data_IF_576335261494
#
_entry.id   IF_576335261494
#
_cell.length_a   1.000
_cell.length_b   1.000
_cell.length_c   1.000
_cell.angle_alpha   90.00
_cell.angle_beta   90.00
_cell.angle_gamma   90.00
#
_symmetry.space_group_name_H-M   'P 1'
#
loop_
_entity.id
_entity.type
_entity.pdbx_description
1 polymer ?
#
# COMPACT_ATOMS: atom_id res chain seq x y z
N UNK A 1 -18.19 -32.08 30.49
CA UNK A 1 -17.18 -31.43 30.09
C UNK A 1 -17.54 -30.56 29.51
N UNK A 2 -16.71 -29.64 30.21
CA UNK A 2 -16.92 -28.13 29.69
C UNK A 2 -15.73 -27.30 28.43
N UNK A 3 -16.22 -26.71 28.02
CA UNK A 3 -14.75 -26.04 27.24
C UNK A 3 -13.69 -25.36 28.17
N UNK A 4 -12.49 -26.00 28.26
CA UNK A 4 -11.53 -25.82 28.74
C UNK A 4 -11.48 -24.34 28.30
N UNK A 5 -11.49 -22.95 28.74
CA UNK A 5 -10.72 -21.66 28.32
C UNK A 5 -9.34 -21.94 28.29
N UNK A 6 -8.87 -21.57 26.97
CA UNK A 6 -7.83 -21.97 26.68
C UNK A 6 -6.66 -20.81 27.58
N UNK A 7 -5.41 -20.98 28.50
CA UNK A 7 -4.70 -19.86 29.09
C UNK A 7 -4.11 -18.86 28.58
N UNK A 8 -4.45 -18.52 27.20
CA UNK A 8 -4.16 -17.71 25.99
C UNK A 8 -5.26 -16.67 25.86
N UNK A 9 -6.38 -16.29 26.51
CA UNK A 9 -7.39 -15.74 26.40
C UNK A 9 -7.33 -14.60 27.25
N UNK A 10 -6.46 -13.86 26.60
CA UNK A 10 -6.68 -12.41 26.98
C UNK A 10 -7.30 -11.28 25.97
N UNK A 11 -7.64 -10.23 26.34
CA UNK A 11 -8.52 -9.12 25.88
C UNK A 11 -8.17 -8.81 24.32
N UNK A 12 -6.62 -9.03 23.95
CA UNK A 12 -5.86 -8.32 23.06
C UNK A 12 -6.26 -9.48 21.83
N UNK A 13 -6.00 -10.79 21.98
CA UNK A 13 -6.51 -12.05 21.06
C UNK A 13 -7.92 -11.64 20.75
N UNK A 14 -9.10 -11.16 20.95
CA UNK A 14 -10.18 -11.06 20.66
C UNK A 14 -10.64 -10.03 19.43
N UNK A 15 -9.65 -8.99 19.61
CA UNK A 15 -9.91 -8.26 18.26
C UNK A 15 -9.24 -8.69 16.99
N UNK A 16 -7.91 -9.09 17.37
CA UNK A 16 -7.60 -10.22 16.17
C UNK A 16 -8.57 -10.53 14.96
N UNK A 17 -8.92 -11.88 16.34
CA UNK A 17 -9.87 -12.88 16.17
C UNK A 17 -11.15 -11.87 15.26
N UNK A 18 -11.51 -11.19 16.00
CA UNK A 18 -12.41 -10.40 15.19
C UNK A 18 -12.32 -9.83 13.97
N UNK A 19 -11.06 -8.94 13.33
CA UNK A 19 -10.66 -8.68 12.30
C UNK A 19 -10.59 -9.84 11.59
N UNK A 20 -10.01 -10.83 11.90
CA UNK A 20 -10.02 -11.91 10.70
C UNK A 20 -11.24 -12.26 10.38
N UNK A 21 -11.71 -12.75 11.25
CA UNK A 21 -13.40 -12.94 11.50
C UNK A 21 -14.05 -12.26 10.12
N UNK A 22 -13.76 -10.89 10.16
CA UNK A 22 -14.59 -9.98 9.26
C UNK A 22 -13.51 -9.97 7.70
N UNK A 23 -12.67 -9.36 8.02
CA UNK A 23 -11.66 -10.10 6.52
C UNK A 23 -11.98 -11.21 5.64
N UNK A 24 -12.30 -12.22 6.34
CA UNK A 24 -12.63 -13.52 5.69
C UNK A 24 -14.20 -13.61 5.12
N UNK A 25 -15.44 -13.24 6.18
CA UNK A 25 -16.50 -12.90 5.79
C UNK A 25 -16.58 -11.65 4.48
N UNK A 26 -16.19 -10.75 4.74
CA UNK A 26 -16.50 -9.84 3.43
C UNK A 26 -15.75 -9.52 2.60
N UNK A 27 -13.96 -10.39 2.49
CA UNK A 27 -13.13 -10.29 1.15
C UNK A 27 -12.57 -11.38 1.20
N UNK A 28 -12.63 -12.52 1.33
CA UNK A 28 -11.69 -13.65 1.21
C UNK A 28 -12.62 -14.97 0.92
N UNK A 29 -14.11 -15.24 2.09
CA UNK A 29 -14.71 -16.12 1.89
C UNK A 29 -15.48 -16.38 0.47
N UNK A 30 -15.03 -15.14 -0.58
CA UNK A 30 -15.99 -15.62 -2.15
C UNK A 30 -14.96 -14.98 -2.88
N UNK A 31 -15.08 -16.22 -4.20
CA UNK A 31 -13.62 -15.61 -4.62
C UNK A 31 -14.22 -14.40 -6.11
N UNK A 32 -14.99 -13.95 -5.75
CA UNK A 32 -15.63 -12.86 -6.73
C UNK A 32 -15.41 -11.56 -5.79
N UNK A 33 -15.47 -11.72 -4.69
CA UNK A 33 -14.74 -10.36 -3.36
C UNK A 33 -13.38 -10.71 -3.47
N UNK A 34 -12.57 -11.56 -3.37
CA UNK A 34 -11.52 -11.79 -3.51
C UNK A 34 -10.88 -11.13 -4.94
N UNK A 35 -11.10 -11.64 -5.53
CA UNK A 35 -10.67 -10.66 -6.98
C UNK A 35 -10.93 -9.78 -6.95
N UNK A 36 -11.98 -9.08 -6.88
CA UNK A 36 -12.16 -7.49 -6.96
C UNK A 36 -11.21 -6.35 -5.83
N UNK A 37 -10.98 -8.15 -4.80
CA UNK A 37 -9.69 -6.62 -3.84
C UNK A 37 -8.24 -6.81 -4.32
N UNK A 38 -8.17 -7.99 -4.38
CA UNK A 38 -6.75 -8.41 -5.05
C UNK A 38 -6.58 -7.46 -6.00
N UNK A 39 -7.40 -7.15 -7.53
CA UNK A 39 -7.33 -6.42 -8.39
C UNK A 39 -7.34 -4.80 -7.78
N UNK A 40 -8.36 -4.35 -7.26
CA UNK A 40 -8.42 -3.11 -6.59
C UNK A 40 -6.61 -3.04 -5.59
N UNK A 41 -6.52 -3.76 -4.85
CA UNK A 41 -5.32 -3.71 -4.27
C UNK A 41 -3.95 -3.63 -5.21
N UNK A 42 -3.80 -4.62 -6.38
CA UNK A 42 -2.71 -4.43 -6.87
C UNK A 42 -2.96 -3.02 -7.64
N UNK A 43 -3.40 -2.68 -7.96
CA UNK A 43 -3.44 -1.15 -8.79
C UNK A 43 -3.04 -0.38 -7.59
N UNK A 44 -3.58 -0.15 -6.80
CA UNK A 44 -3.35 0.79 -5.37
C UNK A 44 -2.24 0.08 -4.99
N UNK A 45 -1.58 -0.49 -5.12
CA UNK A 45 -0.05 -1.00 -4.62
C UNK A 45 0.83 -0.22 -5.60
N UNK A 46 0.76 -0.53 -6.63
CA UNK A 46 1.54 -0.23 -8.31
C UNK A 46 1.93 1.65 -7.86
N UNK A 47 0.55 1.65 -7.83
CA UNK A 47 0.65 3.84 -7.67
C UNK A 47 0.93 4.21 -6.42
N UNK A 48 0.56 3.62 -4.78
CA UNK A 48 1.66 3.78 -4.07
C UNK A 48 3.08 3.30 -3.98
N UNK A 49 3.66 2.24 -4.38
CA UNK A 49 4.96 2.40 -4.49
C UNK A 49 5.43 2.81 -5.29
N UNK A 50 5.51 2.64 -6.60
CA UNK A 50 5.62 3.89 -7.91
C UNK A 50 6.14 5.36 -7.02
N UNK A 51 4.98 5.73 -6.77
CA UNK A 51 4.93 7.56 -6.29
C UNK A 51 5.82 7.44 -5.18
N UNK A 52 5.96 7.06 -3.93
CA UNK A 52 6.23 6.47 -2.86
C UNK A 52 7.91 6.31 -2.89
N UNK A 53 8.16 5.21 -3.96
CA UNK A 53 9.79 4.90 -4.14
C UNK A 53 10.18 6.40 -5.25
N UNK A 54 9.48 6.56 -6.04
CA UNK A 54 10.01 8.41 -6.62
C UNK A 54 10.30 9.24 -5.57
N UNK A 55 9.22 9.87 -4.68
CA UNK A 55 9.77 10.54 -3.64
C UNK A 55 10.87 10.21 -2.90
N UNK A 56 11.17 9.30 -2.51
CA UNK A 56 12.32 8.36 -1.51
C UNK A 56 13.78 8.78 -2.43
N UNK A 57 13.30 7.94 -3.77
CA UNK A 57 14.46 7.99 -4.10
C UNK A 57 15.03 9.73 -4.85
N UNK A 58 14.15 10.73 -5.10
CA UNK A 58 14.25 12.01 -5.44
C UNK A 58 14.53 13.05 -4.28
N UNK A 59 13.89 12.71 -3.00
CA UNK A 59 14.88 13.06 -2.01
C UNK A 59 16.11 12.87 -1.48
N UNK A 60 16.05 11.50 -1.26
CA UNK A 60 17.83 10.96 -1.05
C UNK A 60 18.88 11.34 -2.01
N UNK A 61 18.87 11.84 -3.18
CA UNK A 61 19.53 12.01 -4.16
C UNK A 61 19.48 13.36 -4.90
N UNK A 62 18.24 14.13 -4.00
CA UNK A 62 18.46 15.57 -4.30
C UNK A 62 19.70 16.25 -4.41
N UNK A 63 19.85 16.94 -5.11
CA UNK A 63 20.87 17.97 -5.93
C UNK A 63 21.55 17.08 -7.23
N UNK A 64 21.59 15.48 -6.94
CA UNK A 64 22.44 15.17 -8.11
C UNK A 64 21.29 14.38 -9.46
N UNK A 65 20.33 14.50 -9.25
CA UNK A 65 19.10 13.94 -10.51
C UNK A 65 19.08 15.42 -11.62
N UNK A 66 19.39 14.84 -12.57
CA UNK A 66 18.63 15.76 -13.50
C UNK A 66 17.66 16.67 -13.17
N UNK A 67 16.64 16.30 -13.08
CA UNK A 67 15.50 17.10 -12.79
C UNK A 67 15.82 18.31 -11.90
N UNK A 68 16.91 18.44 -10.77
CA UNK A 68 17.40 19.44 -9.78
C UNK A 68 18.31 20.38 -10.75
N UNK A 69 18.62 19.89 -12.49
CA UNK A 69 19.39 20.89 -12.53
C UNK A 69 19.78 20.89 -13.89
N UNK A 70 18.00 20.80 -14.30
CA UNK A 70 17.47 20.98 -16.38
C UNK A 70 17.32 22.18 -16.58
N UNK A 71 16.68 22.90 -15.29
CA UNK A 71 16.71 24.16 -15.12
C UNK A 71 17.45 25.32 -16.06
N UNK A 72 18.84 24.89 -15.67
CA UNK A 72 20.26 25.68 -16.04
C UNK A 72 21.00 25.08 -17.60
N UNK A 73 19.92 24.12 -18.54
CA UNK A 73 20.61 23.62 -19.63
C UNK A 73 18.97 23.73 -20.53
N UNK A 74 17.73 23.47 -20.43
CA UNK A 74 16.58 23.49 -21.32
C UNK A 74 15.60 24.87 -20.24
N UNK A 75 15.55 25.17 -21.64
CA UNK A 75 14.65 26.38 -21.46
C UNK A 75 13.63 25.45 -22.28
N UNK A 76 12.23 24.94 -21.18
CA UNK A 76 11.03 24.47 -21.32
C UNK A 76 9.94 25.15 -22.17
N UNK A 77 10.29 26.31 -22.38
CA UNK A 77 9.70 27.39 -23.28
C UNK A 77 9.77 27.79 -24.70
N UNK A 78 11.17 27.03 -24.69
CA UNK A 78 11.96 27.09 -26.20
C UNK A 78 11.43 26.34 -27.13
N UNK A 79 10.46 24.95 -26.73
CA UNK A 79 9.58 23.50 -27.39
C UNK A 79 8.09 23.40 -27.59
N UNK A 80 8.07 24.83 -26.79
CA UNK A 80 6.12 24.88 -26.74
C UNK A 80 6.19 26.31 -27.91
N UNK A 81 6.13 26.12 -29.31
CA UNK A 81 5.68 27.13 -30.73
C UNK A 81 4.38 27.23 -30.38
#
# INVERSE_FOLDING_TARGET
MGPTKSHFDGPRRNYIMAVASYAYRFVTKRFSTLLIALTVGAISLDLIVDKGGDYIFNQYNKGKLWNDIKDKYVDDLAFTG
#
